data_IF_853646889009
#
_entry.id   IF_853646889009
#
_cell.length_a   1.000
_cell.length_b   1.000
_cell.length_c   1.000
_cell.angle_alpha   90.00
_cell.angle_beta   90.00
_cell.angle_gamma   90.00
#
_symmetry.space_group_name_H-M   'P 1'
#
loop_
_entity.id
_entity.type
_entity.pdbx_description
1 polymer ?
#
# COMPACT_ATOMS: atom_id res chain seq x y z
N UNK A 1 -23.05 81.54 57.07
CA UNK A 1 -21.86 81.11 56.52
C UNK A 1 -21.64 79.69 56.66
N UNK A 2 -21.97 78.80 56.55
CA UNK A 2 -21.94 77.43 56.69
C UNK A 2 -20.92 76.94 55.65
N UNK A 3 -19.77 75.90 56.77
CA UNK A 3 -18.99 75.63 56.73
C UNK A 3 -19.69 74.09 56.50
N UNK A 4 -19.35 73.52 54.94
CA UNK A 4 -19.29 72.29 54.81
C UNK A 4 -18.54 71.47 55.17
N UNK A 5 -18.55 71.00 56.52
CA UNK A 5 -17.34 69.68 56.66
C UNK A 5 -17.47 68.29 55.68
N UNK A 6 -16.84 68.77 54.72
CA UNK A 6 -16.17 67.07 54.51
C UNK A 6 -16.51 66.14 54.89
N UNK A 7 -16.96 64.93 54.55
CA UNK A 7 -17.10 63.52 55.17
C UNK A 7 -16.32 62.76 54.75
N UNK A 8 -15.07 62.76 55.75
CA UNK A 8 -13.95 62.55 55.73
C UNK A 8 -13.79 60.43 55.54
N UNK A 9 -15.54 60.15 55.69
CA UNK A 9 -15.60 58.93 55.97
C UNK A 9 -15.81 58.30 55.01
N UNK A 10 -16.86 59.18 53.88
CA UNK A 10 -17.23 58.41 52.56
C UNK A 10 -15.53 58.41 51.78
N UNK A 11 -14.64 59.06 51.56
CA UNK A 11 -13.31 58.75 50.95
C UNK A 11 -12.62 57.99 51.68
N UNK A 12 -12.50 57.72 52.94
CA UNK A 12 -11.63 56.47 53.44
C UNK A 12 -12.24 54.94 52.88
N UNK A 13 -13.82 54.80 53.06
CA UNK A 13 -14.76 53.86 52.24
C UNK A 13 -13.96 53.53 50.88
N UNK A 14 -14.44 54.72 50.05
CA UNK A 14 -13.62 54.44 48.59
C UNK A 14 -12.28 53.94 48.53
N UNK A 15 -11.25 54.75 49.18
CA UNK A 15 -10.09 54.41 49.14
C UNK A 15 -9.61 53.03 49.53
N UNK A 16 -10.44 52.42 50.18
CA UNK A 16 -10.39 50.69 51.08
C UNK A 16 -11.26 50.01 49.62
N UNK A 17 -12.22 50.24 49.20
CA UNK A 17 -12.64 49.76 48.27
C UNK A 17 -11.91 49.64 46.77
N UNK A 18 -10.98 50.74 46.40
CA UNK A 18 -10.33 50.64 45.48
C UNK A 18 -9.04 49.88 45.78
N UNK A 19 -8.31 50.12 47.00
CA UNK A 19 -7.34 48.54 47.30
C UNK A 19 -7.84 47.43 47.21
N UNK A 20 -8.83 47.08 47.73
CA UNK A 20 -9.48 45.71 47.09
C UNK A 20 -9.86 45.27 46.13
N UNK A 21 -9.98 46.58 45.36
CA UNK A 21 -10.32 46.24 43.95
C UNK A 21 -9.50 45.88 42.58
N UNK A 22 -8.20 46.37 43.12
CA UNK A 22 -6.65 46.27 42.17
C UNK A 22 -6.61 45.20 42.50
N UNK A 23 -6.15 44.09 43.70
CA UNK A 23 -6.03 42.59 43.73
C UNK A 23 -7.10 41.90 43.01
N UNK A 24 -8.41 41.99 43.33
CA UNK A 24 -9.19 41.46 42.39
C UNK A 24 -9.58 41.44 40.94
N UNK A 25 -9.33 42.54 40.55
CA UNK A 25 -8.86 42.71 39.03
C UNK A 25 -7.78 41.74 38.62
N UNK A 26 -6.64 42.33 39.21
CA UNK A 26 -5.44 41.46 38.88
C UNK A 26 -5.43 40.02 38.52
N UNK A 27 -5.82 39.47 40.03
CA UNK A 27 -5.93 38.02 39.69
C UNK A 27 -7.85 37.66 39.14
N UNK A 28 -8.21 38.24 38.58
CA UNK A 28 -9.49 38.14 37.68
C UNK A 28 -9.15 38.23 36.03
N UNK A 29 -7.91 39.02 36.13
CA UNK A 29 -6.85 39.01 34.77
C UNK A 29 -5.92 37.93 34.83
N UNK A 30 -5.56 37.41 35.45
CA UNK A 30 -4.50 36.47 35.44
C UNK A 30 -5.43 35.10 35.38
N UNK A 31 -6.54 34.57 35.83
CA UNK A 31 -7.51 33.79 35.56
C UNK A 31 -8.09 33.96 34.77
N UNK A 32 -8.62 34.77 33.89
CA UNK A 32 -8.95 34.93 32.45
C UNK A 32 -8.24 34.60 31.40
N UNK A 33 -6.24 34.94 31.71
CA UNK A 33 -5.47 34.51 31.05
C UNK A 33 -5.08 33.30 30.78
N UNK A 34 -4.89 32.51 31.94
CA UNK A 34 -4.84 31.04 31.97
C UNK A 34 -6.09 30.62 31.43
N UNK A 35 -7.47 31.00 31.51
CA UNK A 35 -8.61 30.50 31.16
C UNK A 35 -8.94 30.42 29.45
N UNK A 36 -7.81 31.73 29.24
CA UNK A 36 -7.80 31.64 27.12
C UNK A 36 -6.52 30.59 26.92
N UNK A 37 -5.54 30.21 27.48
CA UNK A 37 -4.02 29.30 27.19
C UNK A 37 -4.61 27.73 27.52
N UNK A 38 -5.67 27.69 28.40
CA UNK A 38 -6.09 26.06 28.53
C UNK A 38 -7.25 25.86 27.30
N UNK A 39 -8.38 27.22 27.21
CA UNK A 39 -8.88 26.73 26.19
C UNK A 39 -8.10 26.60 24.36
N UNK A 40 -7.12 27.64 24.36
CA UNK A 40 -6.29 26.97 23.34
C UNK A 40 -5.84 25.63 23.18
N UNK A 41 -5.07 25.52 24.57
CA UNK A 41 -4.58 24.08 24.62
C UNK A 41 -5.46 22.82 24.18
N UNK A 42 -7.16 23.03 24.78
CA UNK A 42 -7.61 21.90 24.49
C UNK A 42 -8.23 21.76 23.08
N UNK A 43 -8.20 23.30 22.43
CA UNK A 43 -8.36 23.24 21.25
C UNK A 43 -7.45 22.50 20.22
N UNK A 44 -6.49 22.75 20.47
CA UNK A 44 -5.23 22.23 19.49
C UNK A 44 -5.20 20.57 19.76
N UNK A 45 -5.52 20.21 21.12
CA UNK A 45 -5.46 18.51 21.49
C UNK A 45 -6.50 18.03 20.58
N UNK A 46 -7.77 18.56 20.35
CA UNK A 46 -8.63 18.21 19.94
C UNK A 46 -8.74 18.29 18.42
N UNK A 47 -7.97 19.08 18.02
CA UNK A 47 -7.85 19.28 16.41
C UNK A 47 -6.64 18.32 15.94
N UNK A 48 -5.75 18.07 16.85
CA UNK A 48 -4.28 17.16 16.74
C UNK A 48 -5.22 16.04 16.87
N UNK A 49 -5.62 15.40 17.74
CA UNK A 49 -6.44 14.31 18.18
C UNK A 49 -7.44 13.77 16.69
N UNK A 50 -8.40 14.85 16.12
CA UNK A 50 -9.18 14.47 15.09
C UNK A 50 -8.12 14.40 13.82
N UNK A 51 -7.18 14.80 13.54
CA UNK A 51 -6.48 14.91 12.42
C UNK A 51 -5.20 13.08 12.53
N UNK A 52 -5.17 13.54 14.18
CA UNK A 52 -4.88 12.10 13.89
C UNK A 52 -5.54 10.64 13.72
N UNK A 53 -6.39 10.59 14.20
CA UNK A 53 -7.69 9.93 13.84
C UNK A 53 -7.83 9.60 12.52
N UNK A 54 -7.88 10.87 12.07
CA UNK A 54 -8.37 10.56 10.28
C UNK A 54 -6.84 10.01 9.28
N UNK A 55 -5.51 10.29 10.02
CA UNK A 55 -4.89 9.67 9.31
C UNK A 55 -4.51 8.51 9.77
N UNK A 56 -4.74 7.45 11.10
CA UNK A 56 -4.82 6.28 11.18
C UNK A 56 -6.01 5.83 10.48
N UNK A 57 -6.85 6.20 10.13
CA UNK A 57 -8.51 5.76 9.73
C UNK A 57 -8.16 5.63 8.08
N UNK A 58 -7.40 6.32 7.51
CA UNK A 58 -6.49 6.68 6.04
C UNK A 58 -6.15 5.47 5.93
N UNK A 59 -5.14 5.41 6.58
CA UNK A 59 -3.55 4.54 6.66
C UNK A 59 -4.37 2.83 6.45
N UNK A 60 -5.37 2.79 7.78
CA UNK A 60 -6.07 1.41 7.89
C UNK A 60 -6.59 0.81 6.36
N UNK A 61 -7.60 2.27 5.95
CA UNK A 61 -8.54 1.94 4.63
C UNK A 61 -7.11 1.47 3.67
N UNK A 62 -6.31 2.30 3.61
CA UNK A 62 -5.39 2.15 2.46
C UNK A 62 -4.71 0.48 2.51
N UNK A 63 -4.50 0.49 3.69
CA UNK A 63 -3.51 -0.94 3.33
C UNK A 63 -4.84 -2.52 4.29
N UNK A 64 -5.55 -2.47 4.41
CA UNK A 64 -6.33 -3.36 4.84
C UNK A 64 -7.66 -3.21 4.19
N UNK A 65 -8.14 -2.73 2.59
CA UNK A 65 -8.73 -2.83 1.61
C UNK A 65 -7.86 -3.00 0.40
N UNK A 66 -9.00 -3.55 -0.60
CA UNK A 66 -8.36 -3.74 -2.03
C UNK A 66 -8.79 -2.55 -2.75
N UNK A 67 -10.00 -1.35 -2.17
CA UNK A 67 -10.35 -0.99 -3.05
C UNK A 67 -11.79 -0.91 -3.73
N UNK A 68 -12.32 -0.28 -3.90
CA UNK A 68 -13.19 -0.64 -5.07
C UNK A 68 -13.15 0.32 -6.16
N UNK A 69 -13.47 -0.38 -7.74
CA UNK A 69 -13.39 -1.36 -7.40
C UNK A 69 -11.75 -2.35 -7.47
N UNK A 70 -12.04 -3.92 -7.01
CA UNK A 70 -11.17 -4.30 -6.04
C UNK A 70 -9.88 -4.24 -7.48
N UNK A 71 -10.31 -3.85 -8.61
CA UNK A 71 -8.67 -3.63 -9.85
C UNK A 71 -9.00 -2.68 -9.98
N UNK A 72 -9.07 -1.17 -9.59
CA UNK A 72 -9.00 -0.27 -9.99
C UNK A 72 -7.84 0.47 -10.20
N UNK A 73 -6.69 -0.05 -10.38
CA UNK A 73 -5.36 0.67 -11.02
C UNK A 73 -5.46 -0.07 -12.30
N UNK A 74 -6.30 -0.59 -12.93
CA UNK A 74 -6.48 -1.19 -14.18
C UNK A 74 -6.94 -0.22 -15.31
N UNK A 75 -8.28 0.58 -14.97
CA UNK A 75 -9.38 1.20 -15.48
C UNK A 75 -9.21 3.05 -15.10
N UNK A 76 -8.66 3.06 -14.02
CA UNK A 76 -8.27 4.88 -13.69
C UNK A 76 -9.36 5.12 -13.12
N UNK A 77 -10.72 4.37 -12.79
CA UNK A 77 -11.77 4.81 -12.03
C UNK A 77 -11.93 4.25 -10.87
N UNK A 78 -12.12 5.23 -10.07
CA UNK A 78 -11.75 4.56 -8.53
C UNK A 78 -12.50 5.38 -7.43
N UNK A 79 -12.96 4.33 -6.73
CA UNK A 79 -14.42 4.63 -5.46
C UNK A 79 -13.59 5.30 -4.14
N UNK A 80 -13.08 3.73 -4.22
CA UNK A 80 -12.51 3.76 -2.63
C UNK A 80 -10.50 3.37 -3.06
N UNK A 81 -9.48 4.39 -2.90
CA UNK A 81 -8.42 3.82 -3.02
C UNK A 81 -8.04 2.49 -1.60
N UNK A 82 -7.09 1.50 -2.25
CA UNK A 82 -6.82 0.17 -1.35
C UNK A 82 -5.66 -0.27 -1.44
N UNK A 83 -4.34 -0.59 -1.37
CA UNK A 83 -3.56 -1.56 -1.41
C UNK A 83 -3.29 -2.95 -0.96
N UNK A 84 -4.28 -2.98 -0.69
CA UNK A 84 -4.12 -4.59 0.25
C UNK A 84 -4.59 -5.51 -0.92
N UNK A 85 -3.53 -6.38 -1.43
CA UNK A 85 -4.11 -7.69 -2.43
C UNK A 85 -5.30 -8.17 -1.93
N UNK A 86 -6.13 -8.74 -3.44
CA UNK A 86 -6.92 -9.36 -3.17
C UNK A 86 -6.73 -10.83 -3.57
N UNK A 87 -7.17 -11.43 -3.24
CA UNK A 87 -7.67 -13.01 -3.25
C UNK A 87 -8.79 -13.46 -3.50
N UNK A 88 -8.40 -13.54 -5.25
CA UNK A 88 -9.54 -13.78 -6.20
C UNK A 88 -9.99 -15.20 -5.69
N UNK A 89 -9.45 -16.35 -5.02
CA UNK A 89 -9.82 -17.77 -4.41
C UNK A 89 -10.86 -17.67 -3.41
N UNK A 90 -10.36 -16.74 -2.19
CA UNK A 90 -11.37 -16.35 -1.31
C UNK A 90 -12.03 -15.44 -1.48
N UNK A 91 -12.38 -14.39 -2.20
CA UNK A 91 -12.79 -13.07 -1.95
C UNK A 91 -12.88 -12.00 -1.14
N UNK A 92 -11.71 -12.32 -0.64
CA UNK A 92 -11.46 -11.33 0.15
C UNK A 92 -10.02 -10.24 0.22
N UNK A 93 -9.59 -9.18 0.81
CA UNK A 93 -8.15 -8.55 0.58
C UNK A 93 -7.24 -9.13 1.94
N UNK A 94 -6.38 -9.41 1.36
CA UNK A 94 -5.12 -9.96 1.98
C UNK A 94 -4.36 -8.62 3.26
N UNK A 95 -5.21 -8.18 4.44
CA UNK A 95 -4.73 -7.31 4.97
C UNK A 95 -3.39 -7.42 5.22
N UNK A 96 -2.85 -5.68 4.91
CA UNK A 96 -1.11 -5.94 5.64
C UNK A 96 -0.43 -6.46 4.26
N UNK A 97 -1.15 -6.93 3.43
CA UNK A 97 0.02 -7.38 2.09
C UNK A 97 -0.66 -6.17 0.86
N UNK A 98 0.93 -5.47 0.47
CA UNK A 98 0.29 -4.61 -0.61
C UNK A 98 0.87 -5.00 -2.00
N UNK A 99 -0.47 -5.27 -2.87
CA UNK A 99 0.00 -5.05 -4.22
C UNK A 99 0.46 -4.41 -4.96
N UNK A 100 1.74 -4.86 -5.60
CA UNK A 100 3.06 -3.83 -6.27
C UNK A 100 2.32 -3.03 -7.41
N UNK A 101 0.92 -3.64 -8.57
CA UNK A 101 0.78 -2.90 -8.85
C UNK A 101 -0.39 -1.55 -8.50
N UNK A 102 -0.73 -1.81 -7.66
CA UNK A 102 -2.20 -0.55 -7.10
C UNK A 102 -0.63 0.29 -6.48
N UNK A 103 -0.03 -0.22 -5.94
CA UNK A 103 0.93 0.89 -5.51
C UNK A 103 1.83 1.54 -6.15
N UNK A 104 2.35 1.10 -7.43
CA UNK A 104 2.78 1.81 -8.71
C UNK A 104 1.71 2.70 -9.46
N UNK A 105 0.08 2.33 -9.44
CA UNK A 105 -0.85 2.91 -9.84
C UNK A 105 -1.21 4.27 -9.10
N UNK A 106 -1.12 4.39 -7.39
CA UNK A 106 -1.30 5.28 -6.71
C UNK A 106 -0.05 6.39 -6.82
N UNK A 107 -1.39 7.39 -7.22
CA UNK A 107 -1.19 8.76 -7.40
C UNK A 107 -1.50 9.88 -6.46
N UNK A 108 -1.24 11.22 -6.90
CA UNK A 108 -2.17 12.47 -5.63
C UNK A 108 -3.32 12.40 -5.43
N UNK A 109 -4.00 12.64 -6.86
CA UNK A 109 -5.11 12.49 -7.18
C UNK A 109 -6.38 11.59 -6.22
N UNK A 110 -5.44 10.23 -6.65
CA UNK A 110 -6.25 8.62 -5.94
C UNK A 110 -6.44 8.83 -4.58
N UNK A 111 -4.92 9.42 -3.80
CA UNK A 111 -5.32 9.63 -2.30
C UNK A 111 -5.85 10.61 -1.98
N UNK A 112 -5.97 11.51 -2.90
CA UNK A 112 -6.52 12.73 -2.20
C UNK A 112 -7.95 12.70 -1.66
N UNK A 113 -8.36 11.63 -2.71
CA UNK A 113 -10.11 11.25 -2.32
C UNK A 113 -10.42 10.09 -1.49
N UNK A 114 -9.25 9.69 -0.71
CA UNK A 114 -9.29 8.85 0.51
C UNK A 114 -9.02 9.76 1.88
N UNK A 115 -8.19 10.65 1.65
CA UNK A 115 -7.76 11.39 2.45
C UNK A 115 -8.49 13.41 2.65
N UNK A 116 -9.33 13.27 1.24
CA UNK A 116 -10.42 14.39 1.57
C UNK A 116 -9.65 15.46 1.39
N UNK A 117 -10.58 16.93 0.86
CA UNK A 117 -9.37 17.91 0.21
C UNK A 117 -9.51 19.04 1.40
N UNK A 118 -9.79 18.63 2.47
CA UNK A 118 -9.37 19.44 3.78
C UNK A 118 -7.99 19.13 4.07
N UNK A 119 -7.48 18.62 4.08
CA UNK A 119 -5.57 17.81 4.36
C UNK A 119 -4.92 17.65 3.55
N UNK A 120 -3.77 18.32 3.45
CA UNK A 120 -2.88 17.64 2.85
C UNK A 120 -2.05 16.62 3.65
N UNK A 121 -1.04 16.10 2.29
CA UNK A 121 -0.66 14.34 2.99
C UNK A 121 0.56 14.84 2.29
N UNK A 122 1.54 13.41 2.60
CA UNK A 122 2.72 12.69 1.97
C UNK A 122 2.70 11.41 2.59
N UNK A 123 2.80 10.78 1.33
CA UNK A 123 2.95 9.08 1.43
C UNK A 123 4.39 8.57 1.72
N UNK A 124 4.88 8.13 2.60
CA UNK A 124 6.16 7.45 1.84
C UNK A 124 6.16 5.98 2.07
N UNK A 125 6.29 4.77 1.34
CA UNK A 125 6.45 3.68 1.37
C UNK A 125 7.99 3.25 1.62
N UNK A 126 8.51 2.80 2.03
CA UNK A 126 10.12 2.16 2.00
C UNK A 126 10.03 0.62 2.50
N UNK A 127 11.32 0.28 1.76
CA UNK A 127 11.65 -1.32 2.50
C UNK A 127 12.49 -1.34 4.25
N UNK A 128 11.97 -1.79 4.64
CA UNK A 128 12.76 -1.68 5.69
C UNK A 128 14.43 -2.23 5.85
N UNK A 129 14.38 -3.59 5.35
CA UNK A 129 15.97 -3.92 5.39
C UNK A 129 17.12 -3.52 4.80
N UNK A 130 16.57 -2.32 3.22
CA UNK A 130 18.02 -0.93 3.12
C UNK A 130 17.18 0.02 2.54
N UNK A 131 15.92 0.68 3.52
CA UNK A 131 15.04 1.88 3.23
C UNK A 131 15.10 2.32 1.86
N UNK A 132 14.86 1.71 0.90
CA UNK A 132 14.68 2.12 -0.54
C UNK A 132 13.51 2.55 -0.94
N UNK A 133 13.17 3.25 -1.57
CA UNK A 133 12.08 4.18 -1.68
C UNK A 133 10.87 3.04 -2.33
N UNK A 134 10.05 2.69 -2.29
CA UNK A 134 9.34 2.00 -3.31
C UNK A 134 8.09 3.12 -3.75
N UNK A 135 7.75 3.90 -2.91
CA UNK A 135 6.87 5.10 -3.33
C UNK A 135 6.62 6.38 -2.59
N UNK A 136 6.72 7.47 -3.33
CA UNK A 136 6.41 8.92 -2.67
C UNK A 136 5.59 9.71 -3.14
N UNK A 137 4.58 10.11 -2.44
CA UNK A 137 3.99 10.75 -3.00
C UNK A 137 3.36 11.99 -2.12
N UNK A 138 2.86 12.94 -2.30
CA UNK A 138 2.26 14.36 -1.67
C UNK A 138 1.75 15.61 -2.57
N UNK A 139 0.75 15.88 -1.05
CA UNK A 139 -0.22 17.16 -2.31
C UNK A 139 0.75 17.97 -2.37
N UNK A 140 1.78 18.02 -1.84
CA UNK A 140 2.93 19.52 -2.13
C UNK A 140 3.78 19.18 -2.75
N UNK A 141 3.88 20.16 -4.30
CA UNK A 141 5.21 19.90 -4.97
C UNK A 141 6.24 20.27 -4.63
N UNK A 142 6.72 19.49 -3.31
CA UNK A 142 8.27 19.57 -2.79
C UNK A 142 8.79 18.93 -4.12
N UNK A 143 9.92 19.76 -4.98
CA UNK A 143 10.32 19.63 -5.99
C UNK A 143 10.74 18.01 -6.28
N UNK A 144 11.03 17.92 -7.20
CA UNK A 144 11.46 16.21 -7.68
C UNK A 144 12.57 16.00 -7.35
N UNK A 145 13.63 16.46 -6.27
CA UNK A 145 14.46 15.43 -5.94
C UNK A 145 14.46 15.17 -3.98
N UNK A 146 13.40 15.74 -3.63
CA UNK A 146 12.61 14.90 -2.32
C UNK A 146 11.65 15.55 -1.80
N UNK A 147 10.49 14.60 -2.11
CA UNK A 147 9.50 14.49 -1.39
C UNK A 147 9.53 14.53 0.23
N UNK A 148 9.23 15.76 0.73
CA UNK A 148 9.25 16.45 1.99
C UNK A 148 7.78 17.20 2.08
N UNK A 149 7.52 17.47 3.73
CA UNK A 149 6.21 18.21 4.21
C UNK A 149 6.67 19.55 3.74
N UNK A 150 5.96 20.50 3.30
CA UNK A 150 5.76 21.44 2.81
C UNK A 150 6.58 22.05 4.53
N UNK A 151 7.29 23.51 4.09
CA UNK A 151 7.58 24.26 5.26
C UNK A 151 6.44 24.85 6.07
N UNK A 152 5.73 25.25 5.81
CA UNK A 152 4.46 25.85 6.10
C UNK A 152 3.38 24.95 6.47
N UNK A 153 3.48 23.48 6.55
CA UNK A 153 2.58 22.67 6.94
C UNK A 153 2.43 22.78 8.54
N UNK A 154 1.82 23.57 9.28
CA UNK A 154 1.18 23.19 10.43
C UNK A 154 0.49 22.01 11.08
N UNK A 155 0.72 21.46 12.74
CA UNK A 155 0.36 20.14 13.53
C UNK A 155 0.52 19.23 12.77
N UNK A 156 1.72 18.82 11.98
CA UNK A 156 1.59 17.81 11.24
C UNK A 156 1.32 16.26 11.74
N UNK A 157 0.91 15.75 12.01
CA UNK A 157 0.49 14.35 12.24
C UNK A 157 0.96 12.97 11.33
N UNK A 158 2.21 12.52 11.99
CA UNK A 158 2.52 11.05 11.42
C UNK A 158 2.53 9.84 12.11
N UNK A 159 1.68 9.33 10.89
CA UNK A 159 0.80 7.78 11.63
C UNK A 159 2.15 6.83 10.37
N UNK A 160 2.37 5.65 11.22
CA UNK A 160 3.46 4.24 10.30
C UNK A 160 2.75 2.93 10.37
N UNK A 161 2.77 2.30 9.75
CA UNK A 161 2.24 0.95 9.51
C UNK A 161 3.30 0.00 9.19
N UNK A 162 3.41 -1.40 9.47
CA UNK A 162 4.48 -2.02 8.84
C UNK A 162 3.07 -3.59 7.89
N UNK A 163 3.80 -3.31 6.40
CA UNK A 163 3.01 -3.94 6.19
C UNK A 163 4.23 -5.16 5.12
N UNK A 164 3.47 -5.71 4.44
CA UNK A 164 4.07 -7.05 3.36
C UNK A 164 4.33 -6.46 1.97
N UNK A 165 5.30 -6.34 0.77
CA UNK A 165 4.89 -5.64 -0.07
C UNK A 165 6.18 -6.98 -0.94
N UNK A 166 5.57 -7.62 -1.90
CA UNK A 166 6.72 -8.11 -3.00
C UNK A 166 6.45 -7.16 -4.50
N UNK A 167 7.60 -7.42 -4.93
CA UNK A 167 7.88 -6.59 -6.28
C UNK A 167 7.03 -7.02 -7.76
N UNK A 168 6.65 -8.20 -7.62
CA UNK A 168 5.89 -9.05 -8.54
C UNK A 168 4.60 -10.10 -8.10
N UNK A 169 3.96 -9.81 -8.54
CA UNK A 169 2.44 -10.75 -7.95
C UNK A 169 2.74 -12.16 -8.84
N UNK A 170 2.11 -12.96 -7.60
CA UNK A 170 1.82 -14.03 -8.34
C UNK A 170 0.84 -14.58 -7.99
N UNK A 171 0.35 -14.88 -9.72
CA UNK A 171 -1.51 -15.02 -10.31
C UNK A 171 -1.24 -16.60 -9.76
N UNK A 172 -0.86 -17.50 -9.69
CA UNK A 172 -0.70 -18.79 -9.76
C UNK A 172 0.59 -19.62 -9.15
N UNK A 173 0.84 -20.33 -8.57
CA UNK A 173 1.60 -20.95 -8.16
C UNK A 173 1.47 -22.96 -7.85
N UNK A 174 2.23 -23.46 -8.56
CA UNK A 174 2.55 -24.84 -8.00
C UNK A 174 3.40 -25.04 -7.57
N UNK A 175 3.54 -25.24 -6.04
CA UNK A 175 4.31 -25.20 -5.11
C UNK A 175 4.12 -26.30 -4.07
N UNK A 176 5.71 -27.02 -3.86
CA UNK A 176 4.92 -28.12 -2.80
C UNK A 176 4.61 -29.10 -3.52
N UNK A 177 3.94 -29.30 -4.73
CA UNK A 177 3.18 -30.20 -5.15
C UNK A 177 3.94 -31.11 -6.27
N UNK A 178 4.81 -30.14 -6.90
CA UNK A 178 5.33 -31.35 -7.90
C UNK A 178 6.49 -31.74 -6.82
N UNK A 179 6.28 -33.08 -6.58
CA UNK A 179 7.18 -33.98 -6.02
C UNK A 179 7.62 -35.57 -7.03
N UNK A 180 9.13 -35.93 -6.79
CA UNK A 180 8.63 -37.60 -7.73
C UNK A 180 8.40 -38.10 -7.06
N UNK A 181 7.55 -39.26 -6.84
CA UNK A 181 6.46 -40.14 -6.78
C UNK A 181 7.25 -41.71 -7.47
N UNK A 182 8.33 -41.59 -7.79
CA UNK A 182 9.09 -42.81 -8.71
C UNK A 182 8.34 -42.85 -9.97
N UNK A 183 7.51 -42.38 -10.22
CA UNK A 183 6.41 -42.40 -11.87
C UNK A 183 6.72 -41.01 -12.42
N UNK A 184 6.31 -41.33 -13.42
CA UNK A 184 6.06 -39.42 -14.14
C UNK A 184 4.80 -39.33 -14.14
N UNK A 185 4.38 -37.69 -13.75
CA UNK A 185 3.24 -37.37 -13.37
C UNK A 185 2.96 -36.39 -14.07
N UNK A 186 1.94 -35.81 -14.02
CA UNK A 186 1.14 -34.90 -14.77
C UNK A 186 0.58 -33.68 -13.62
N UNK A 187 0.75 -32.54 -13.50
CA UNK A 187 0.56 -31.54 -11.74
C UNK A 187 -0.45 -30.41 -13.11
N UNK A 188 -1.68 -30.19 -12.78
CA UNK A 188 -2.47 -29.30 -13.41
C UNK A 188 -2.47 -28.51 -11.84
N UNK A 189 -2.23 -27.20 -13.05
CA UNK A 189 -2.66 -25.53 -11.65
C UNK A 189 -4.22 -25.74 -11.33
N UNK A 190 -4.00 -25.73 -9.67
CA UNK A 190 -4.94 -26.12 -8.75
C UNK A 190 -6.56 -25.69 -9.30
N UNK A 191 -7.69 -26.15 -9.00
CA UNK A 191 -8.55 -26.05 -9.24
C UNK A 191 -9.05 -24.89 -9.88
N UNK A 192 -8.45 -23.50 -9.63
CA UNK A 192 -8.36 -22.72 -9.74
C UNK A 192 -7.37 -22.13 -11.59
N UNK A 193 -8.18 -21.85 -12.11
CA UNK A 193 -7.15 -21.35 -13.63
C UNK A 193 -6.96 -19.70 -13.12
N UNK A 194 -5.53 -19.33 -13.63
CA UNK A 194 -5.60 -17.47 -13.52
C UNK A 194 -6.17 -16.87 -14.55
N UNK A 195 -7.52 -15.93 -14.49
CA UNK A 195 -7.86 -15.22 -15.63
C UNK A 195 -6.58 -13.84 -16.12
N UNK A 196 -6.72 -13.94 -17.00
CA UNK A 196 -5.92 -12.78 -18.07
C UNK A 196 -7.23 -12.14 -18.59
N UNK A 197 -7.33 -10.83 -18.36
CA UNK A 197 -8.36 -9.82 -19.97
C UNK A 197 -7.06 -9.26 -20.34
N UNK A 198 -7.80 -9.25 -21.89
CA UNK A 198 -7.16 -8.25 -23.32
C UNK A 198 -6.67 -7.08 -22.20
N UNK A 199 -7.09 -6.46 -21.40
CA UNK A 199 -6.60 -5.00 -21.22
C UNK A 199 -5.43 -4.84 -20.70
N UNK A 200 -5.32 -5.99 -19.65
CA UNK A 200 -4.16 -6.50 -18.71
C UNK A 200 -2.90 -6.74 -19.82
N UNK A 201 -2.82 -7.22 -20.61
CA UNK A 201 -1.73 -7.44 -21.61
C UNK A 201 -1.35 -6.11 -22.24
N UNK A 202 -2.20 -5.03 -22.21
CA UNK A 202 -1.00 -3.95 -22.53
C UNK A 202 -0.47 -2.76 -21.51
N UNK A 203 -0.59 -3.66 -20.35
CA UNK A 203 0.34 -2.94 -18.81
C UNK A 203 1.11 -3.55 -18.00
N UNK A 204 0.71 -5.20 -18.13
CA UNK A 204 1.26 -6.27 -17.69
C UNK A 204 1.94 -7.30 -18.73
N UNK A 205 3.30 -7.64 -18.47
CA UNK A 205 3.90 -8.43 -19.04
C UNK A 205 3.75 -10.05 -17.81
N UNK A 206 3.59 -11.13 -18.68
CA UNK A 206 3.33 -12.45 -17.91
C UNK A 206 4.47 -13.05 -18.02
N UNK A 207 5.12 -13.86 -17.13
CA UNK A 207 6.30 -14.79 -17.11
C UNK A 207 5.91 -15.91 -15.82
N UNK A 208 6.62 -17.33 -16.63
CA UNK A 208 6.53 -18.11 -15.86
C UNK A 208 7.74 -18.08 -15.05
N UNK A 209 8.36 -18.16 -13.79
CA UNK A 209 9.41 -18.80 -13.12
C UNK A 209 9.18 -20.23 -12.72
N UNK A 210 10.16 -21.11 -13.87
CA UNK A 210 10.58 -22.57 -12.77
C UNK A 210 11.62 -22.79 -11.77
N UNK A 211 11.60 -23.05 -10.50
CA UNK A 211 12.29 -23.43 -9.79
C UNK A 211 12.59 -25.22 -9.88
N UNK A 212 14.10 -25.57 -10.04
CA UNK A 212 14.15 -27.05 -10.73
C UNK A 212 15.38 -27.61 -9.68
N UNK A 213 14.45 -28.75 -8.89
CA UNK A 213 15.75 -28.91 -7.76
C UNK A 213 15.55 -30.64 -7.94
N UNK A 214 16.76 -30.82 -9.19
CA UNK A 214 16.76 -31.99 -9.45
C UNK A 214 15.59 -32.89 -10.56
N UNK A 215 15.40 -32.21 -11.26
CA UNK A 215 14.40 -32.80 -12.56
C UNK A 215 15.28 -32.80 -13.78
N UNK A 216 15.86 -33.84 -14.61
CA UNK A 216 16.50 -33.91 -16.04
C UNK A 216 15.68 -33.20 -16.96
N UNK A 217 14.74 -33.61 -16.84
CA UNK A 217 13.81 -33.08 -17.34
C UNK A 217 12.00 -33.16 -17.28
N UNK A 218 11.61 -32.09 -17.72
CA UNK A 218 9.89 -31.99 -17.23
C UNK A 218 9.83 -30.51 -18.34
N UNK A 219 8.35 -30.86 -18.31
CA UNK A 219 7.51 -29.57 -19.38
C UNK A 219 6.51 -28.75 -18.60
N UNK A 220 6.58 -27.54 -18.86
CA UNK A 220 5.58 -26.74 -18.78
C UNK A 220 4.76 -25.91 -19.71
N UNK A 221 3.58 -26.21 -19.76
CA UNK A 221 2.87 -25.90 -20.82
C UNK A 221 1.57 -25.00 -19.93
N UNK A 222 1.58 -23.71 -21.06
CA UNK A 222 0.40 -22.74 -20.46
C UNK A 222 -1.08 -23.09 -21.68
N UNK A 223 -1.80 -23.47 -21.24
CA UNK A 223 -3.15 -23.22 -22.39
C UNK A 223 -2.82 -24.58 -23.39
N UNK A 224 -2.14 -25.52 -23.02
CA UNK A 224 -1.50 -26.64 -23.89
C UNK A 224 -0.73 -26.15 -24.62
N UNK A 225 0.08 -25.12 -24.54
CA UNK A 225 1.28 -24.90 -25.76
C UNK A 225 2.60 -24.70 -24.77
N UNK A 226 3.38 -25.84 -25.27
CA UNK A 226 4.40 -25.68 -24.14
C UNK A 226 5.45 -24.94 -24.14
N UNK A 227 5.68 -24.13 -22.64
CA UNK A 227 6.61 -22.80 -22.63
C UNK A 227 7.74 -23.52 -22.34
N UNK A 228 7.86 -24.71 -21.67
CA UNK A 228 9.92 -25.16 -21.30
C UNK A 228 9.73 -26.79 -21.38
N UNK A 229 10.37 -26.94 -22.37
CA UNK A 229 10.66 -28.12 -22.85
C UNK A 229 11.86 -28.92 -21.66
N UNK A 230 11.47 -30.23 -22.23
CA UNK A 230 11.84 -31.40 -20.94
C UNK A 230 13.29 -31.40 -21.12
N UNK A 231 14.34 -30.80 -21.92
CA UNK A 231 15.83 -30.73 -22.22
C UNK A 231 16.02 -29.44 -21.48
N UNK A 232 15.25 -28.33 -21.78
CA UNK A 232 16.45 -27.10 -21.03
C UNK A 232 16.44 -26.80 -19.59
N UNK A 233 16.36 -28.32 -18.92
CA UNK A 233 16.38 -27.75 -17.60
C UNK A 233 18.26 -28.40 -17.16
N UNK A 234 18.54 -28.82 -17.89
CA UNK A 234 20.27 -29.52 -18.03
C UNK A 234 20.84 -28.40 -16.97
N UNK A 235 21.09 -28.91 -16.03
CA UNK A 235 22.21 -28.21 -14.89
C UNK A 235 21.78 -26.66 -14.57
N UNK A 236 20.63 -26.03 -14.84
CA UNK A 236 20.31 -25.01 -14.57
C UNK A 236 18.77 -25.21 -13.49
N UNK A 237 19.26 -24.43 -12.06
CA UNK A 237 18.03 -24.80 -11.15
C UNK A 237 17.03 -23.59 -11.01
N UNK A 238 17.20 -22.57 -11.78
CA UNK A 238 16.06 -22.11 -12.18
C UNK A 238 15.81 -21.03 -13.72
N UNK A 239 14.92 -21.06 -14.16
CA UNK A 239 14.16 -20.54 -15.31
C UNK A 239 12.64 -19.76 -15.42
N UNK A 240 13.33 -18.57 -16.16
CA UNK A 240 12.11 -17.78 -16.54
C UNK A 240 11.71 -17.37 -17.78
N UNK A 241 10.58 -17.60 -18.24
CA UNK A 241 10.03 -17.53 -19.66
C UNK A 241 8.91 -16.48 -19.79
N UNK A 242 9.09 -15.29 -20.39
CA UNK A 242 7.99 -14.50 -21.20
C UNK A 242 6.83 -14.82 -21.72
N UNK A 243 5.65 -15.58 -21.45
CA UNK A 243 4.34 -16.49 -21.50
C UNK A 243 3.49 -15.06 -22.25
N UNK A 244 3.85 -14.02 -22.43
CA UNK A 244 2.75 -12.84 -23.14
C UNK A 244 2.00 -12.88 -24.38
N UNK A 245 2.92 -13.21 -25.36
CA UNK A 245 2.55 -13.67 -26.68
C UNK A 245 1.60 -15.06 -26.72
N UNK A 246 1.72 -16.50 -25.79
CA UNK A 246 1.48 -17.39 -25.69
C UNK A 246 -0.50 -17.34 -25.24
N UNK A 247 -0.91 -16.42 -24.14
CA UNK A 247 -1.84 -15.71 -23.87
C UNK A 247 -2.65 -15.06 -24.33
N UNK A 248 -1.83 -13.68 -25.44
CA UNK A 248 -2.22 -12.94 -26.54
C UNK A 248 -2.77 -13.98 -27.70
N UNK A 249 -2.14 -14.79 -28.11
CA UNK A 249 -2.45 -16.03 -29.07
C UNK A 249 -3.96 -16.41 -28.53
N UNK A 250 -3.79 -16.72 -27.35
CA UNK A 250 -5.04 -17.77 -27.18
C UNK A 250 -6.48 -16.85 -26.68
N UNK A 251 -6.05 -15.97 -26.64
CA UNK A 251 -7.47 -14.77 -26.78
C UNK A 251 -7.17 -14.73 -28.05
N UNK A 252 -6.89 -14.65 -29.13
CA UNK A 252 -7.06 -14.26 -30.42
C UNK A 252 -7.90 -15.49 -30.90
N UNK A 253 -7.64 -16.98 -30.52
CA UNK A 253 -8.04 -17.91 -30.94
C UNK A 253 -9.69 -18.06 -30.18
N UNK A 254 -9.57 -17.91 -29.33
CA UNK A 254 -10.90 -18.15 -28.33
C UNK A 254 -11.80 -16.74 -28.64
N UNK A 255 -11.47 -15.49 -28.80
CA UNK A 255 -12.24 -14.30 -29.61
C UNK A 255 -12.71 -14.04 -28.01
N UNK A 256 -12.21 -13.78 -26.98
CA UNK A 256 -12.15 -13.97 -25.77
C UNK A 256 -12.10 -12.46 -24.94
N UNK A 257 -12.69 -11.70 -24.08
CA UNK A 257 -11.78 -10.68 -23.50
C UNK A 257 -11.27 -11.04 -22.47
N UNK A 258 -11.90 -11.63 -21.73
CA UNK A 258 -11.51 -13.10 -20.17
C UNK A 258 -11.32 -14.11 -20.71
N UNK A 259 -9.86 -14.67 -20.04
CA UNK A 259 -9.62 -16.22 -20.15
C UNK A 259 -9.04 -16.81 -18.88
N UNK A 260 -9.47 -17.96 -18.91
CA UNK A 260 -8.88 -18.85 -17.55
C UNK A 260 -7.92 -19.26 -18.47
N UNK A 261 -6.73 -19.24 -17.60
CA UNK A 261 -5.82 -19.93 -18.19
C UNK A 261 -4.83 -20.96 -16.89
N UNK A 262 -4.42 -22.43 -17.95
CA UNK A 262 -4.24 -23.15 -17.13
C UNK A 262 -2.48 -23.53 -17.30
N UNK A 263 -1.85 -23.68 -16.14
CA UNK A 263 -0.86 -24.24 -15.75
C UNK A 263 -0.26 -26.05 -15.78
N UNK A 264 -0.26 -27.00 -17.02
CA UNK A 264 0.06 -28.47 -16.46
C UNK A 264 1.98 -28.26 -16.54
N UNK A 265 2.18 -29.23 -15.66
CA UNK A 265 3.71 -29.79 -15.66
C UNK A 265 3.57 -31.11 -15.07
N UNK A 266 4.25 -31.55 -16.64
CA UNK A 266 4.69 -33.04 -16.74
C UNK A 266 6.13 -33.19 -16.45
N UNK A 267 6.07 -34.04 -15.51
CA UNK A 267 7.54 -34.62 -15.22
C UNK A 267 8.10 -35.92 -15.43
N UNK A 268 9.52 -36.51 -15.62
CA UNK A 268 9.38 -37.64 -15.64
C UNK A 268 9.92 -38.04 -14.37
N UNK A 269 10.54 -39.55 -14.21
CA UNK A 269 10.70 -39.93 -12.41
C UNK A 269 11.87 -39.45 -12.56
N UNK A 270 12.31 -38.98 -10.85
CA UNK A 270 13.38 -38.71 -11.03
C UNK A 270 13.84 -38.56 -9.08
N UNK A 271 14.29 -39.64 -8.57
CA UNK A 271 13.87 -39.64 -7.18
C UNK A 271 14.29 -38.41 -6.71
N UNK A 272 13.72 -37.86 -5.49
CA UNK A 272 14.40 -36.83 -4.23
C UNK A 272 14.25 -35.24 -5.40
N UNK A 273 13.44 -35.60 -6.65
CA UNK A 273 13.36 -34.07 -7.61
C UNK A 273 12.02 -33.44 -6.59
N UNK A 274 12.01 -32.10 -7.34
CA UNK A 274 11.07 -31.47 -6.84
C UNK A 274 11.23 -30.37 -7.67
N UNK A 275 9.98 -29.66 -7.89
CA UNK A 275 9.97 -28.43 -9.05
C UNK A 275 8.34 -27.68 -7.87
N UNK A 276 9.15 -26.01 -7.93
CA UNK A 276 8.09 -25.03 -7.88
C UNK A 276 8.13 -24.41 -8.99
N UNK A 277 6.67 -24.08 -10.00
CA UNK A 277 6.25 -23.13 -10.41
C UNK A 277 5.73 -22.32 -10.11
N UNK A 278 5.94 -21.05 -10.91
CA UNK A 278 5.18 -19.37 -10.46
C UNK A 278 4.80 -18.70 -11.60
N UNK A 279 3.42 -18.35 -11.50
CA UNK A 279 2.89 -17.69 -13.16
C UNK A 279 3.15 -16.19 -12.39
N UNK A 280 3.85 -15.12 -13.00
CA UNK A 280 4.07 -13.66 -12.68
C UNK A 280 3.71 -12.73 -13.40
N UNK A 281 2.44 -12.01 -13.01
CA UNK A 281 2.57 -10.54 -13.48
C UNK A 281 3.27 -9.36 -13.14
N UNK A 282 4.07 -9.09 -13.88
CA UNK A 282 5.04 -7.95 -13.76
C UNK A 282 4.46 -6.65 -14.85
N UNK A 283 4.78 -5.07 -14.26
CA UNK A 283 4.69 -4.13 -15.25
C UNK A 283 5.46 -4.71 -16.35
N UNK A 284 4.39 -3.87 -17.64
CA UNK A 284 5.23 -4.12 -18.87
C UNK A 284 6.34 -3.28 -19.41
N UNK A 285 7.11 -4.14 -19.71
CA UNK A 285 8.76 -3.90 -19.72
C UNK A 285 9.46 -3.97 -18.68
N UNK A 286 9.63 -4.77 -17.51
CA UNK A 286 9.97 -5.27 -17.00
C UNK A 286 10.97 -6.31 -16.78
N UNK A 287 12.29 -5.64 -17.00
CA UNK A 287 14.10 -6.07 -17.07
C UNK A 287 13.67 -8.06 -16.55
N UNK A 288 14.39 -8.26 -17.72
CA UNK A 288 14.23 -9.87 -17.27
C UNK A 288 15.14 -10.14 -15.97
N UNK A 289 16.17 -9.67 -15.66
CA UNK A 289 16.60 -9.68 -14.63
C UNK A 289 16.10 -9.49 -12.87
N UNK A 290 15.22 -8.65 -12.92
CA UNK A 290 14.20 -8.54 -12.21
C UNK A 290 12.93 -9.62 -12.16
N UNK A 291 13.04 -10.75 -13.08
CA UNK A 291 12.05 -11.83 -12.52
C UNK A 291 12.98 -12.69 -11.49
N UNK A 292 12.70 -12.90 -10.31
CA UNK A 292 13.14 -13.57 -9.62
C UNK A 292 12.52 -14.50 -8.13
N UNK A 293 13.11 -15.30 -7.17
CA UNK A 293 12.38 -15.78 -6.16
C UNK A 293 12.32 -14.62 -5.24
N UNK A 294 13.33 -13.82 -5.43
CA UNK A 294 13.50 -12.59 -4.66
C UNK A 294 12.72 -11.63 -4.61
N UNK A 295 11.93 -11.00 -5.72
CA UNK A 295 10.78 -10.30 -6.29
C UNK A 295 9.64 -10.72 -5.74
N UNK A 296 9.30 -12.15 -5.82
CA UNK A 296 8.21 -12.96 -5.33
C UNK A 296 7.97 -12.54 -4.19
N UNK A 297 8.99 -13.08 -3.59
CA UNK A 297 8.69 -13.30 -1.72
C UNK A 297 8.37 -11.84 -0.99
N UNK A 298 7.15 -11.61 -0.22
CA UNK A 298 6.42 -10.94 0.33
C UNK A 298 7.83 -10.34 1.63
N UNK A 299 8.26 -9.05 1.17
CA UNK A 299 9.29 -8.59 2.73
C UNK A 299 8.41 -7.40 2.99
N UNK A 300 8.68 -7.07 4.32
CA UNK A 300 8.21 -5.99 5.22
C UNK A 300 8.95 -4.61 5.07
N UNK A 301 7.25 -3.78 4.58
CA UNK A 301 8.14 -2.29 4.34
C UNK A 301 7.30 -1.67 5.05
N UNK A 302 7.68 -0.34 5.12
CA UNK A 302 7.00 0.79 6.22
C UNK A 302 6.25 1.46 5.53
N UNK A 303 5.14 1.51 5.99
CA UNK A 303 3.78 2.50 5.32
C UNK A 303 3.91 3.94 6.34
N UNK A 304 4.34 5.07 5.59
CA UNK A 304 4.42 6.70 6.67
C UNK A 304 3.03 7.06 5.89
N UNK A 305 2.47 7.74 6.66
CA UNK A 305 1.72 9.32 6.46
C UNK A 305 1.71 10.08 7.14
N UNK A 306 1.69 11.44 6.45
CA UNK A 306 2.36 12.51 7.43
C UNK A 306 0.61 13.51 7.07
N UNK A 307 0.28 14.34 7.43
CA UNK A 307 -1.12 14.38 7.47
C UNK A 307 -1.05 15.99 8.28
N UNK A 308 -1.62 16.88 7.62
CA UNK A 308 -2.33 18.55 8.01
C UNK A 308 -3.08 18.73 7.56
N UNK A 309 -3.43 19.63 8.70
CA UNK A 309 -4.63 20.34 7.81
C UNK A 309 -4.55 21.59 6.99
N UNK A 310 -4.86 21.80 5.61
CA UNK A 310 -4.43 22.90 4.70
C UNK A 310 -5.35 24.81 5.45
#
# INVERSE_FOLDING_TARGET
MGLIGGDSRGQLFSLDLLFALIPLVLVLGMVASDMDNITYLIQDTVYRGSTERVAADTLNALLETSGDPTTWEQNGSVNVVGLAKYDSDRGVPLEGTVAATKLTALNVSNMQKLVGSNYGFYLNVTTIDDSTILKSIGTDNVGASGAGINNTASDVVRVEKVANYAKLDVLSSLKDGIRDAGVPRIYTSPPNPFPTDTFYLNIYDYWVLVVNRGYDSATVDINSNTVVKGDEFNGQNTRYINITEQIDESFLKNMTTLQDNTVTVRTVSNPGASMDVYIIQAPKGTPEDQISLDNIKPRPCRVILFMWTK
#
